data_IF_597058891271
#
_entry.id   IF_597058891271
#
_cell.length_a   1.000
_cell.length_b   1.000
_cell.length_c   1.000
_cell.angle_alpha   90.00
_cell.angle_beta   90.00
_cell.angle_gamma   90.00
#
_symmetry.space_group_name_H-M   'P 1'
#
loop_
_entity.id
_entity.type
_entity.pdbx_description
1 polymer ?
#
# COMPACT_ATOMS: atom_id res chain seq x y z
N UNK A 1 -17.57 -14.71 8.71
CA UNK A 1 -17.61 -14.88 6.72
C UNK A 1 -16.56 -14.14 6.77
N UNK A 2 -15.74 -15.17 6.40
CA UNK A 2 -14.01 -14.76 5.44
C UNK A 2 -14.59 -14.00 4.09
N UNK A 3 -14.59 -12.73 4.23
CA UNK A 3 -15.05 -12.39 2.93
C UNK A 3 -13.69 -12.14 1.32
N UNK A 4 -12.71 -12.92 1.81
CA UNK A 4 -11.64 -13.14 0.84
C UNK A 4 -11.08 -14.22 1.39
N UNK A 5 -10.79 -15.05 0.06
CA UNK A 5 -9.38 -15.92 0.42
C UNK A 5 -7.85 -15.77 0.69
N UNK A 6 -7.38 -15.99 1.12
CA UNK A 6 -6.05 -15.91 0.92
C UNK A 6 -5.00 -15.89 -0.17
N UNK A 7 -6.00 -16.81 -1.10
CA UNK A 7 -5.21 -16.54 -2.46
C UNK A 7 -5.78 -15.05 -3.11
N UNK A 8 -6.93 -14.78 -2.77
CA UNK A 8 -7.55 -13.61 -3.32
C UNK A 8 -6.20 -12.22 -2.54
N UNK A 9 -6.36 -12.46 -1.45
CA UNK A 9 -5.25 -11.31 -0.82
C UNK A 9 -4.05 -11.34 -1.24
N UNK A 10 -3.47 -12.59 -1.54
CA UNK A 10 -2.03 -12.56 -2.35
C UNK A 10 -1.87 -12.54 -3.70
N UNK A 11 -2.94 -12.31 -4.32
CA UNK A 11 -2.81 -12.43 -6.10
C UNK A 11 -3.51 -11.25 -6.84
N UNK A 12 -4.34 -10.85 -5.94
CA UNK A 12 -5.17 -9.75 -6.32
C UNK A 12 -5.38 -8.70 -5.36
N UNK A 13 -4.89 -8.63 -4.43
CA UNK A 13 -4.99 -7.29 -3.32
C UNK A 13 -3.44 -6.52 -3.26
N UNK A 14 -2.55 -7.92 -2.90
CA UNK A 14 -1.36 -7.08 -2.84
C UNK A 14 -0.83 -6.59 -4.25
N UNK A 15 -1.01 -6.94 -5.00
CA UNK A 15 0.21 -6.17 -6.55
C UNK A 15 -0.66 -4.67 -6.50
N UNK A 16 -1.79 -4.42 -6.39
CA UNK A 16 -2.18 -3.03 -6.56
C UNK A 16 -1.57 -2.36 -5.67
N UNK A 17 -2.28 -2.55 -4.65
CA UNK A 17 -1.22 -1.64 -3.12
C UNK A 17 -0.05 -1.87 -3.44
N UNK A 18 0.86 -2.94 -3.65
CA UNK A 18 2.36 -2.15 -4.13
C UNK A 18 2.76 -1.38 -5.44
N UNK A 19 1.45 -1.48 -6.12
CA UNK A 19 1.58 -0.43 -7.20
C UNK A 19 1.51 0.71 -6.83
N UNK A 20 0.21 0.93 -5.93
CA UNK A 20 -0.17 2.36 -5.78
C UNK A 20 1.25 3.15 -4.45
N UNK A 21 1.66 2.29 -3.89
CA UNK A 21 2.90 2.71 -3.20
C UNK A 21 4.33 3.15 -4.35
N UNK A 22 4.79 2.40 -5.25
CA UNK A 22 5.33 2.76 -6.66
C UNK A 22 4.99 3.76 -7.03
N UNK A 23 3.94 3.99 -7.68
CA UNK A 23 3.87 5.32 -8.03
C UNK A 23 3.37 6.70 -7.47
N UNK A 24 3.17 6.46 -6.29
CA UNK A 24 3.51 7.53 -5.28
C UNK A 24 4.63 8.03 -4.60
N UNK A 25 5.78 6.65 -4.53
CA UNK A 25 6.95 7.09 -4.36
C UNK A 25 7.62 7.94 -5.65
N UNK A 26 7.54 7.52 -6.89
CA UNK A 26 7.78 8.29 -7.82
C UNK A 26 7.01 9.20 -8.13
N UNK A 27 6.10 9.81 -7.96
CA UNK A 27 5.33 10.91 -7.83
C UNK A 27 6.09 12.12 -6.90
N UNK A 28 6.26 11.27 -5.83
CA UNK A 28 6.77 12.35 -4.78
C UNK A 28 8.29 12.91 -4.92
N UNK A 29 8.94 12.25 -5.24
CA UNK A 29 10.20 12.11 -6.27
C UNK A 29 10.21 13.78 -6.92
N UNK A 30 9.45 14.18 -8.00
CA UNK A 30 8.99 15.08 -8.27
C UNK A 30 9.05 16.42 -7.65
N UNK A 31 8.80 16.58 -6.69
CA UNK A 31 8.30 17.43 -5.74
C UNK A 31 9.11 17.71 -4.96
N UNK A 32 9.73 18.88 -4.56
CA UNK A 32 10.88 19.30 -2.84
C UNK A 32 10.32 18.91 -1.77
N UNK A 33 10.57 18.68 -1.09
CA UNK A 33 10.48 17.92 0.60
C UNK A 33 9.47 19.75 0.75
N UNK A 34 8.88 18.78 2.04
CA UNK A 34 8.20 20.01 2.60
C UNK A 34 6.76 20.65 1.62
N UNK A 35 7.13 20.35 0.31
CA UNK A 35 5.43 21.00 -0.05
C UNK A 35 4.40 20.42 -0.10
N UNK A 36 3.13 21.28 -0.24
CA UNK A 36 2.14 20.48 0.01
C UNK A 36 1.56 18.98 -0.70
N UNK A 37 2.34 18.92 -2.36
CA UNK A 37 2.44 17.60 -3.02
C UNK A 37 3.19 16.54 -2.44
N UNK A 38 4.09 16.98 -1.87
CA UNK A 38 5.51 16.20 -1.35
C UNK A 38 4.85 15.13 -0.13
N UNK A 39 4.29 16.38 0.77
CA UNK A 39 3.38 15.86 2.29
C UNK A 39 2.21 15.09 1.70
N UNK A 40 1.75 15.02 0.95
CA UNK A 40 0.13 14.20 0.36
C UNK A 40 0.62 12.98 0.31
N UNK A 41 1.64 12.95 -1.01
CA UNK A 41 2.41 11.87 -1.20
C UNK A 41 3.05 10.81 -0.07
N UNK A 42 3.78 11.52 0.77
CA UNK A 42 4.30 11.19 1.97
C UNK A 42 3.20 10.11 2.85
N UNK A 43 1.72 11.72 2.85
CA UNK A 43 0.42 10.39 3.93
C UNK A 43 0.08 9.73 2.46
N UNK A 44 -0.12 9.39 1.63
CA UNK A 44 -0.37 8.29 1.13
C UNK A 44 0.48 7.19 1.04
N UNK A 45 1.40 7.02 1.02
CA UNK A 45 2.83 6.47 0.71
C UNK A 45 2.36 5.56 2.74
N UNK A 46 2.21 6.13 3.70
CA UNK A 46 2.65 5.76 4.79
C UNK A 46 1.02 4.90 4.67
N UNK A 47 0.00 5.81 4.82
CA UNK A 47 -0.89 4.95 4.47
C UNK A 47 -1.14 3.56 4.03
N UNK A 48 -0.38 2.69 2.77
CA UNK A 48 -0.61 2.08 1.85
C UNK A 48 0.66 0.99 2.49
N UNK A 49 1.43 1.83 3.07
CA UNK A 49 2.60 0.30 3.92
C UNK A 49 1.79 0.23 5.02
N UNK A 50 1.44 0.99 5.69
CA UNK A 50 0.16 0.36 7.29
C UNK A 50 -0.83 -0.63 6.38
N UNK A 51 -1.59 -0.59 5.46
CA UNK A 51 -2.98 -1.16 4.83
C UNK A 51 -1.76 -2.43 4.14
N UNK A 52 -0.89 -2.54 3.58
CA UNK A 52 -0.09 -3.46 3.11
C UNK A 52 0.61 -4.55 4.19
N UNK A 53 0.84 -3.86 5.62
CA UNK A 53 1.46 -4.77 6.51
C UNK A 53 0.21 -5.38 6.66
N UNK A 54 -1.25 -4.99 7.01
CA UNK A 54 -2.42 -5.29 7.53
C UNK A 54 -2.51 -7.12 6.76
N UNK A 55 -2.71 -6.77 5.16
CA UNK A 55 -3.00 -7.75 4.48
C UNK A 55 -2.06 -8.97 4.50
N UNK A 56 -0.84 -8.45 4.78
CA UNK A 56 0.61 -9.35 5.01
C UNK A 56 0.18 -10.01 6.14
N UNK A 57 0.06 -9.77 7.48
CA UNK A 57 -0.45 -10.15 8.77
C UNK A 57 -1.77 -10.94 8.50
N UNK A 58 -2.88 -10.76 7.64
CA UNK A 58 -3.57 -11.55 7.94
C UNK A 58 -3.74 -12.87 6.68
N UNK A 59 -2.93 -12.38 5.77
CA UNK A 59 -2.50 -13.73 5.01
C UNK A 59 -1.45 -14.55 5.81
N UNK A 60 -1.18 -14.26 6.75
CA UNK A 60 -0.26 -14.96 7.60
C UNK A 60 -0.91 -16.07 8.59
N UNK A 61 -2.15 -15.01 9.20
CA UNK A 61 -2.79 -15.93 10.06
C UNK A 61 -3.78 -16.81 9.59
N UNK A 62 -3.74 -16.69 8.12
CA UNK A 62 -4.93 -17.79 7.16
C UNK A 62 -3.99 -18.75 7.07
N UNK A 63 -2.36 -19.18 7.45
CA UNK A 63 -1.54 -20.17 6.95
C UNK A 63 -1.96 -21.30 7.79
#
# INVERSE_FOLDING_TARGET
MDKYTREELLLEVLPPVSSIISKCEKAQLKFEEYTPYYIRFENMIKAMYISKSLIIDEISKRG
#
